data_IF_383935540375
#
_entry.id   IF_383935540375
#
_cell.length_a   1.000
_cell.length_b   1.000
_cell.length_c   1.000
_cell.angle_alpha   90.00
_cell.angle_beta   90.00
_cell.angle_gamma   90.00
#
_symmetry.space_group_name_H-M   'P 1'
#
loop_
_entity.id
_entity.type
_entity.pdbx_description
1 polymer ?
#
# COMPACT_ATOMS: atom_id res chain seq x y z
N UNK A 1 14.47 8.42 19.27
CA UNK A 1 13.16 8.42 18.59
C UNK A 1 12.32 9.89 18.87
N UNK A 2 11.57 10.40 17.59
CA UNK A 2 10.38 11.41 17.73
C UNK A 2 9.88 11.32 17.20
N UNK A 3 8.32 11.33 17.32
CA UNK A 3 6.86 11.18 16.90
C UNK A 3 6.57 12.93 16.70
N UNK A 4 6.21 12.73 15.80
CA UNK A 4 4.53 14.00 15.48
C UNK A 4 3.34 13.41 14.92
N UNK A 5 2.41 13.51 15.53
CA UNK A 5 0.72 13.36 15.19
C UNK A 5 0.43 14.47 14.46
N UNK A 6 -0.09 14.11 13.47
CA UNK A 6 -1.15 15.09 13.10
C UNK A 6 -2.47 14.70 12.55
N UNK A 7 -3.52 15.44 12.59
CA UNK A 7 -5.00 15.04 12.41
C UNK A 7 -5.91 15.55 11.07
N UNK A 8 -6.54 15.03 10.55
CA UNK A 8 -7.46 15.31 9.46
C UNK A 8 -8.22 16.47 10.20
N UNK A 9 -8.99 17.36 9.17
CA UNK A 9 -9.67 18.29 9.81
C UNK A 9 -11.52 17.78 10.38
N UNK A 10 -11.42 16.39 9.82
CA UNK A 10 -12.56 15.38 10.06
C UNK A 10 -12.10 14.27 11.00
N UNK A 11 -11.36 14.93 11.63
CA UNK A 11 -10.80 13.43 12.40
C UNK A 11 -10.53 12.07 12.45
N UNK A 12 -10.97 11.82 11.21
CA UNK A 12 -11.04 10.49 10.40
C UNK A 12 -9.73 10.03 10.11
N UNK A 13 -8.79 10.58 9.98
CA UNK A 13 -7.17 10.20 10.21
C UNK A 13 -6.31 10.54 10.32
N UNK A 14 -5.62 9.92 11.06
CA UNK A 14 -4.73 10.90 11.67
C UNK A 14 -3.28 10.04 11.50
N UNK A 15 -2.01 10.93 11.11
CA UNK A 15 -1.15 10.59 10.40
C UNK A 15 0.36 10.84 11.61
N UNK A 16 0.97 9.60 11.58
CA UNK A 16 2.37 10.12 12.58
C UNK A 16 4.14 9.95 11.77
N UNK A 17 4.41 10.60 12.10
CA UNK A 17 6.27 10.76 12.01
C UNK A 17 7.11 10.49 12.60
N UNK A 18 7.59 9.27 12.28
CA UNK A 18 8.49 8.60 13.25
C UNK A 18 10.27 9.36 12.80
N UNK A 19 10.96 9.96 13.51
CA UNK A 19 12.48 10.28 13.24
C UNK A 19 13.23 9.63 14.14
N UNK A 20 14.01 8.99 13.62
CA UNK A 20 15.60 8.55 14.47
C UNK A 20 16.57 9.42 14.05
N UNK A 21 17.59 9.24 15.19
CA UNK A 21 18.83 10.25 14.90
C UNK A 21 19.99 9.46 14.89
N UNK A 22 19.94 8.37 15.09
CA UNK A 22 20.88 6.90 15.16
C UNK A 22 20.25 5.76 15.57
N UNK A 23 20.29 4.57 14.11
CA UNK A 23 20.55 5.04 13.07
C UNK A 23 19.73 6.49 12.21
N UNK A 24 20.20 7.17 11.60
CA UNK A 24 19.06 8.62 10.70
C UNK A 24 18.25 7.83 9.90
N UNK A 25 17.08 8.28 10.17
CA UNK A 25 15.45 7.75 9.26
C UNK A 25 14.55 8.45 9.62
N UNK A 26 13.37 8.41 8.71
CA UNK A 26 12.17 8.82 9.10
C UNK A 26 11.40 7.64 8.69
N UNK A 27 9.91 7.68 8.87
CA UNK A 27 9.08 7.13 8.70
C UNK A 27 7.49 8.06 8.78
N UNK A 28 6.79 7.47 8.19
CA UNK A 28 5.54 7.96 7.56
C UNK A 28 4.30 6.74 7.81
N UNK A 29 3.24 6.59 9.41
CA UNK A 29 2.32 6.08 9.32
C UNK A 29 0.57 6.60 9.57
N UNK A 30 -0.10 5.55 8.47
CA UNK A 30 -1.47 6.65 8.61
C UNK A 30 -2.64 5.50 9.20
N UNK A 31 -3.28 6.45 10.37
CA UNK A 31 -4.13 5.40 10.86
C UNK A 31 -5.46 6.07 10.33
N UNK A 32 -6.46 5.23 9.91
CA UNK A 32 -7.87 5.78 9.51
C UNK A 32 -9.05 5.52 10.38
N UNK A 33 -9.78 5.69 10.51
CA UNK A 33 -10.98 5.49 11.06
C UNK A 33 -12.09 5.60 10.38
N UNK A 34 -13.08 4.53 10.27
CA UNK A 34 -14.70 4.41 9.10
C UNK A 34 -15.23 4.43 10.27
N UNK A 35 -16.20 5.17 10.12
CA UNK A 35 -17.28 5.37 11.49
C UNK A 35 -16.92 5.55 12.46
N UNK A 36 -16.49 4.34 13.31
CA UNK A 36 -15.59 4.45 14.14
C UNK A 36 -14.97 3.40 14.43
N UNK A 37 -13.63 3.33 15.64
CA UNK A 37 -12.29 2.56 15.62
C UNK A 37 -12.68 1.24 15.72
N UNK A 38 -13.50 0.52 16.26
CA UNK A 38 -14.41 -0.41 16.66
C UNK A 38 -15.22 -0.96 15.77
N UNK A 39 -15.91 -0.34 14.30
CA UNK A 39 -16.05 -0.96 12.96
C UNK A 39 -15.00 -1.23 12.36
N UNK A 40 -14.08 -0.22 12.21
CA UNK A 40 -13.29 -0.71 11.13
C UNK A 40 -12.25 0.46 11.16
N UNK A 41 -10.73 0.29 11.96
CA UNK A 41 -9.29 0.48 11.91
C UNK A 41 -8.73 0.16 10.99
N UNK A 42 -7.92 0.95 10.15
CA UNK A 42 -6.89 0.21 9.32
C UNK A 42 -5.32 1.29 9.73
N UNK A 43 -4.12 0.67 9.94
CA UNK A 43 -3.12 0.82 10.05
C UNK A 43 -2.41 0.73 8.62
N UNK A 44 -1.42 1.87 8.17
CA UNK A 44 -0.90 1.89 6.86
C UNK A 44 0.50 2.43 7.45
N UNK A 45 1.67 1.37 7.04
CA UNK A 45 2.78 1.00 8.41
C UNK A 45 4.06 1.42 7.14
N UNK A 46 5.17 1.69 7.35
CA UNK A 46 6.49 1.99 6.40
C UNK A 46 7.01 0.60 6.53
N UNK A 47 8.00 0.44 5.98
CA UNK A 47 9.23 -1.43 5.93
C UNK A 47 9.77 -0.32 5.72
N UNK A 48 10.58 0.55 5.27
CA UNK A 48 11.55 1.48 5.06
C UNK A 48 11.84 3.17 5.01
N UNK A 49 12.68 3.35 5.32
CA UNK A 49 12.77 4.99 5.41
C UNK A 49 13.03 5.48 3.83
N UNK A 50 12.10 6.19 3.40
CA UNK A 50 12.26 6.54 1.68
C UNK A 50 12.28 4.89 1.20
N UNK A 51 12.33 4.59 -0.04
CA UNK A 51 11.74 4.07 -1.31
C UNK A 51 13.21 4.06 -2.33
N UNK A 52 13.84 2.64 -2.89
CA UNK A 52 14.53 2.56 -4.01
C UNK A 52 13.85 2.20 -5.26
N UNK A 53 12.91 2.03 -5.30
CA UNK A 53 11.69 1.65 -6.23
C UNK A 53 11.70 3.14 -7.27
N UNK A 54 11.42 4.31 -6.74
CA UNK A 54 11.51 5.18 -7.51
C UNK A 54 9.93 5.35 -8.23
N UNK A 55 8.49 5.20 -7.75
CA UNK A 55 7.13 5.25 -8.85
C UNK A 55 7.47 6.71 -9.14
N UNK A 56 6.93 7.10 -10.24
CA UNK A 56 7.28 8.50 -10.53
C UNK A 56 5.75 9.70 -9.92
N UNK A 57 4.96 8.57 -9.69
CA UNK A 57 3.61 9.64 -8.84
C UNK A 57 3.88 9.27 -7.16
N UNK A 58 5.06 8.73 -6.76
CA UNK A 58 5.26 8.57 -5.12
C UNK A 58 5.68 9.83 -4.36
N UNK A 59 5.28 10.48 -3.43
CA UNK A 59 6.12 11.42 -2.75
C UNK A 59 7.48 10.91 -2.11
N UNK A 60 7.73 9.46 -2.11
CA UNK A 60 9.27 9.08 -1.60
C UNK A 60 10.36 9.09 -3.06
N UNK A 61 9.89 9.40 -4.32
CA UNK A 61 10.53 8.88 -5.27
C UNK A 61 11.60 8.21 -5.09
N UNK A 62 12.90 8.68 -5.82
CA UNK A 62 13.82 7.23 -5.64
C UNK A 62 14.83 7.32 -4.37
N UNK A 63 14.11 8.11 -3.13
CA UNK A 63 15.17 8.52 -2.16
C UNK A 63 14.83 7.04 -1.07
N UNK A 64 15.97 6.59 -1.12
CA UNK A 64 16.40 5.65 0.03
C UNK A 64 17.35 6.05 0.77
N UNK A 65 17.09 5.72 2.08
CA UNK A 65 17.91 5.71 3.48
C UNK A 65 17.90 4.67 4.02
N UNK A 66 17.47 3.74 4.63
CA UNK A 66 17.73 2.49 4.91
C UNK A 66 16.37 1.67 5.11
N UNK A 67 16.76 0.60 5.66
CA UNK A 67 15.54 -0.42 5.71
C UNK A 67 15.39 -0.34 7.16
N UNK A 68 14.00 -0.37 7.79
CA UNK A 68 13.46 -0.19 9.18
C UNK A 68 13.38 -1.56 9.43
N UNK A 69 14.06 -2.03 10.77
CA UNK A 69 14.14 -3.09 11.38
C UNK A 69 12.65 -3.24 11.85
N UNK A 70 12.48 -4.81 12.65
CA UNK A 70 11.17 -5.59 12.78
C UNK A 70 10.82 -4.64 13.97
N UNK A 71 11.54 -3.75 15.06
CA UNK A 71 10.99 -3.26 16.22
C UNK A 71 10.30 -1.67 15.57
N UNK A 72 11.02 -1.56 14.73
CA UNK A 72 10.51 -0.11 14.26
C UNK A 72 9.38 -0.10 13.86
N UNK A 73 9.61 -1.50 12.86
CA UNK A 73 7.80 -1.73 11.85
C UNK A 73 7.09 -1.51 12.87
N UNK A 74 6.93 -2.42 13.95
CA UNK A 74 5.87 -2.97 14.99
C UNK A 74 5.65 -1.74 15.89
N UNK A 75 6.67 -0.90 16.11
CA UNK A 75 6.41 0.69 16.70
C UNK A 75 5.48 1.73 16.60
N UNK A 76 5.74 1.75 15.08
CA UNK A 76 4.46 2.29 14.39
C UNK A 76 3.35 1.94 14.24
N UNK A 77 2.77 0.80 14.45
CA UNK A 77 1.53 0.01 14.52
C UNK A 77 0.91 0.58 15.83
N UNK A 78 2.16 0.27 17.16
CA UNK A 78 1.94 0.25 18.53
C UNK A 78 1.43 1.87 18.38
N UNK A 79 1.87 3.05 18.49
CA UNK A 79 1.86 4.16 18.13
C UNK A 79 0.24 4.47 17.60
N UNK A 80 0.06 3.97 16.87
CA UNK A 80 -1.15 4.21 16.14
C UNK A 80 -2.17 3.77 16.94
N UNK A 81 -2.39 2.52 17.58
CA UNK A 81 -2.84 2.12 18.51
C UNK A 81 -3.55 2.64 19.91
N UNK A 82 -1.81 3.01 20.50
CA UNK A 82 -2.36 3.53 21.38
C UNK A 82 -3.27 5.05 21.87
N UNK A 83 -3.50 5.50 20.27
CA UNK A 83 -4.32 6.57 20.47
C UNK A 83 -5.87 6.20 19.70
N UNK A 84 -6.00 4.95 19.98
CA UNK A 84 -7.98 4.58 19.52
C UNK A 84 -8.41 4.78 20.88
N UNK A 85 -9.53 4.50 21.27
CA UNK A 85 -10.57 4.84 22.20
C UNK A 85 -11.54 3.43 22.13
N UNK A 86 -10.52 2.28 21.83
CA UNK A 86 -11.65 1.12 21.89
C UNK A 86 -10.32 0.25 21.90
N UNK A 87 -10.52 -1.25 22.62
CA UNK A 87 -9.54 -2.19 22.75
C UNK A 87 -9.71 -3.09 20.92
N UNK A 88 -8.54 -3.67 21.08
CA UNK A 88 -8.17 -3.61 19.91
C UNK A 88 -8.79 -5.39 19.19
N UNK A 89 -9.31 -5.93 20.18
CA UNK A 89 -9.92 -7.59 20.13
C UNK A 89 -11.43 -6.76 20.20
N UNK A 90 -11.87 -5.97 20.40
CA UNK A 90 -13.53 -5.31 19.65
C UNK A 90 -13.45 -4.76 18.27
N UNK A 91 -12.54 -4.97 17.51
CA UNK A 91 -12.29 -4.14 16.24
C UNK A 91 -12.56 -4.76 15.55
N UNK A 92 -14.20 -4.96 14.54
CA UNK A 92 -14.47 -6.07 13.94
C UNK A 92 -13.78 -6.13 12.36
N UNK A 93 -13.24 -5.11 11.79
CA UNK A 93 -12.62 -4.66 10.66
C UNK A 93 -11.44 -4.27 11.12
N UNK A 94 -9.93 -5.42 11.65
CA UNK A 94 -8.88 -4.83 11.76
C UNK A 94 -7.90 -4.65 10.56
N UNK A 95 -7.18 -4.24 10.27
CA UNK A 95 -6.00 -4.54 8.76
C UNK A 95 -4.78 -3.15 9.24
N UNK A 96 -3.70 -4.26 9.19
CA UNK A 96 -2.28 -3.24 8.87
C UNK A 96 -1.74 -3.48 7.48
N UNK A 97 -1.41 -2.17 7.61
CA UNK A 97 -0.88 -2.93 5.58
C UNK A 97 -0.17 -2.01 5.88
N UNK A 98 1.29 -2.79 5.05
CA UNK A 98 2.48 -2.49 4.43
C UNK A 98 2.33 -1.93 3.23
N UNK A 99 2.11 -0.77 3.56
CA UNK A 99 2.10 -0.35 2.22
C UNK A 99 2.40 1.92 2.07
N UNK A 100 2.96 2.14 3.67
CA UNK A 100 2.75 3.25 3.48
C UNK A 100 4.45 4.16 2.85
N UNK A 101 5.72 3.82 3.20
CA UNK A 101 7.50 3.96 2.66
C UNK A 101 7.82 2.54 2.47
N UNK A 102 8.55 2.45 1.35
CA UNK A 102 9.88 1.41 1.35
C UNK A 102 8.69 0.44 0.07
N UNK A 103 9.45 -0.85 -0.18
CA UNK A 103 9.06 -2.04 -0.78
C UNK A 103 9.05 -3.02 -0.04
N UNK A 104 8.06 -4.04 0.61
CA UNK A 104 8.33 -4.87 1.42
C UNK A 104 9.10 -5.75 1.33
N UNK A 105 8.98 -6.40 -0.44
CA UNK A 105 10.20 -7.43 -0.92
C UNK A 105 11.40 -7.22 -0.71
N UNK A 106 12.00 -6.05 -0.50
CA UNK A 106 13.23 -5.56 -0.36
C UNK A 106 13.65 -5.29 1.14
N UNK A 107 12.73 -5.51 1.86
CA UNK A 107 13.35 -5.68 3.55
C UNK A 107 12.37 -6.72 3.94
N UNK A 108 12.16 -7.64 3.31
CA UNK A 108 11.83 -9.10 3.49
C UNK A 108 11.82 -9.83 4.38
N UNK A 109 13.15 -9.55 5.23
CA UNK A 109 13.30 -10.28 6.24
C UNK A 109 12.80 -9.83 7.66
N UNK A 110 13.08 -8.03 7.78
CA UNK A 110 12.26 -7.87 8.96
C UNK A 110 11.37 -7.35 8.83
N UNK A 111 10.35 -7.38 7.46
CA UNK A 111 8.70 -7.60 7.54
C UNK A 111 8.32 -8.89 7.65
N UNK A 112 9.29 -10.05 7.34
CA UNK A 112 8.51 -11.51 8.13
C UNK A 112 8.59 -11.44 9.53
N UNK A 113 9.82 -10.82 10.40
CA UNK A 113 9.68 -10.83 11.51
C UNK A 113 8.31 -9.65 12.10
N UNK A 114 8.29 -8.51 11.82
CA UNK A 114 7.44 -8.06 12.27
C UNK A 114 5.72 -8.43 12.08
N UNK A 115 5.38 -9.32 10.43
CA UNK A 115 4.22 -9.63 10.69
C UNK A 115 4.10 -10.72 12.12
N UNK A 116 5.11 -11.70 11.87
CA UNK A 116 4.84 -12.93 13.49
C UNK A 116 4.43 -11.79 14.43
N UNK A 117 5.53 -11.10 14.66
CA UNK A 117 5.25 -10.50 16.06
C UNK A 117 3.81 -9.68 16.14
N UNK A 118 3.46 -8.61 15.06
CA UNK A 118 1.89 -8.26 15.04
C UNK A 118 0.54 -9.37 14.85
N UNK A 119 0.81 -10.59 14.35
CA UNK A 119 0.26 -11.67 14.76
C UNK A 119 -0.13 -11.92 15.84
N UNK A 120 0.84 -12.13 16.77
CA UNK A 120 0.92 -12.21 17.86
C UNK A 120 0.15 -11.16 18.76
N UNK A 121 0.27 -10.41 18.99
CA UNK A 121 -0.18 -9.15 19.22
C UNK A 121 -1.52 -8.45 19.33
N UNK A 122 -1.72 -9.00 17.92
CA UNK A 122 -3.15 -8.56 17.18
C UNK A 122 -3.67 -9.70 16.14
N UNK A 123 -4.19 -10.76 16.77
CA UNK A 123 -4.62 -12.01 16.16
C UNK A 123 -6.20 -11.56 15.11
N UNK A 124 -6.64 -10.51 15.69
CA UNK A 124 -7.85 -10.09 14.78
C UNK A 124 -7.63 -9.22 13.78
N UNK A 125 -6.23 -9.18 13.10
CA UNK A 125 -5.56 -8.31 12.48
C UNK A 125 -5.57 -9.22 10.77
N UNK A 126 -6.20 -8.67 9.87
CA UNK A 126 -5.59 -8.83 8.12
C UNK A 126 -4.00 -8.08 8.61
N UNK A 127 -3.01 -8.64 8.31
CA UNK A 127 -1.82 -8.40 7.55
C UNK A 127 -1.67 -8.53 5.96
N UNK A 128 -2.03 -6.99 5.26
CA UNK A 128 -2.11 -6.86 4.18
C UNK A 128 -0.61 -6.53 3.42
N UNK A 129 0.55 -6.82 2.70
CA UNK A 129 1.13 -6.98 2.14
C UNK A 129 1.46 -6.64 0.55
N UNK A 130 1.31 -5.22 0.44
CA UNK A 130 1.54 -4.39 -1.13
C UNK A 130 3.07 -4.61 -1.68
N UNK A 131 3.08 -5.07 -2.78
CA UNK A 131 4.11 -5.03 -3.87
C UNK A 131 4.49 -4.72 -4.88
N UNK A 132 5.34 -4.03 -5.95
CA UNK A 132 5.51 -3.34 -6.98
C UNK A 132 6.28 -4.53 -7.92
N UNK A 133 6.40 -5.82 -6.82
CA UNK A 133 6.91 -7.14 -7.26
C UNK A 133 8.18 -7.18 -8.34
N UNK A 134 9.46 -6.10 -7.18
CA UNK A 134 10.71 -6.36 -7.52
C UNK A 134 10.80 -7.55 -8.25
N UNK A 135 11.78 -7.65 -9.06
CA UNK A 135 12.97 -9.04 -9.55
C UNK A 135 13.64 -9.88 -8.16
N UNK A 136 13.76 -9.19 -7.25
CA UNK A 136 14.31 -9.81 -6.15
C UNK A 136 12.56 -10.69 -5.19
N UNK A 137 11.34 -10.85 -5.47
CA UNK A 137 10.90 -11.12 -4.86
C UNK A 137 10.68 -12.79 -5.21
N UNK A 138 11.19 -12.96 -6.20
CA UNK A 138 11.57 -15.06 -6.40
C UNK A 138 12.83 -15.19 -5.19
N UNK A 139 13.31 -14.59 -4.67
CA UNK A 139 14.19 -14.92 -3.62
C UNK A 139 13.26 -15.28 -2.46
N UNK A 140 12.53 -14.74 -1.97
CA UNK A 140 11.49 -14.95 -0.69
C UNK A 140 10.39 -15.40 -0.96
N UNK A 141 10.20 -15.63 -2.45
CA UNK A 141 8.54 -15.67 -2.55
C UNK A 141 7.77 -17.22 -1.73
N UNK A 142 8.59 -18.27 -1.81
CA UNK A 142 8.18 -19.39 -1.51
C UNK A 142 8.35 -19.23 0.31
N UNK A 143 8.93 -18.86 1.08
CA UNK A 143 9.22 -18.20 2.39
C UNK A 143 7.80 -17.31 2.63
N UNK A 144 7.42 -16.44 1.88
CA UNK A 144 6.33 -16.27 1.62
C UNK A 144 4.97 -16.94 1.68
N UNK A 145 5.17 -17.75 0.95
CA UNK A 145 4.16 -18.62 0.91
C UNK A 145 3.56 -19.28 1.88
N UNK A 146 4.60 -19.90 2.53
CA UNK A 146 5.16 -20.55 3.96
C UNK A 146 4.33 -19.54 5.11
N UNK A 147 5.05 -18.96 5.40
CA UNK A 147 4.33 -17.38 6.13
C UNK A 147 3.10 -17.69 6.23
N UNK A 148 2.53 -17.07 4.54
CA UNK A 148 1.08 -16.91 4.49
C UNK A 148 -0.11 -18.04 4.72
N UNK A 149 0.73 -19.47 4.62
CA UNK A 149 0.24 -20.73 5.11
C UNK A 149 -0.21 -20.73 6.57
N UNK A 150 1.01 -20.24 7.52
CA UNK A 150 1.14 -20.46 8.61
C UNK A 150 0.05 -19.43 9.25
N UNK A 151 -0.15 -17.87 8.94
CA UNK A 151 -0.86 -16.71 9.43
C UNK A 151 -1.74 -16.67 8.11
N UNK A 152 -3.01 -17.14 8.08
CA UNK A 152 -3.57 -16.81 7.16
C UNK A 152 -4.72 -16.11 7.34
N UNK A 153 -4.15 -14.63 8.12
CA UNK A 153 -4.91 -13.10 7.86
C UNK A 153 -3.34 -12.66 7.10
N UNK A 154 -2.49 -13.64 6.73
CA UNK A 154 -1.38 -12.29 5.59
C UNK A 154 -2.27 -12.12 4.46
N UNK A 155 -2.21 -11.37 3.54
CA UNK A 155 -3.19 -10.62 2.47
C UNK A 155 -1.61 -10.14 1.31
N UNK A 156 -1.73 -10.54 0.06
CA UNK A 156 -0.81 -10.15 -0.75
C UNK A 156 -1.92 -8.97 -1.44
N UNK A 157 -0.96 -8.03 -2.07
CA UNK A 157 -1.63 -6.97 -2.96
C UNK A 157 -0.45 -6.65 -4.52
N UNK A 158 -0.35 -6.65 -5.12
CA UNK A 158 0.23 -5.95 -6.38
C UNK A 158 -0.29 -4.70 -6.90
N UNK A 159 1.00 -4.18 -7.08
CA UNK A 159 1.20 -2.33 -8.04
C UNK A 159 1.11 -2.54 -8.57
N UNK A 160 -0.12 -2.77 -10.07
CA UNK A 160 -0.25 -2.76 -11.31
C UNK A 160 -0.11 -2.08 -11.96
N UNK A 161 -0.84 -1.03 -11.69
CA UNK A 161 -1.31 0.71 -12.30
C UNK A 161 -0.66 1.13 -13.77
N UNK A 162 -0.83 -0.19 -14.78
CA UNK A 162 -0.77 -0.37 -15.94
C UNK A 162 -1.39 -1.36 -16.54
N UNK A 163 -1.80 -1.62 -17.43
CA UNK A 163 -2.18 -2.79 -18.40
C UNK A 163 -0.81 -3.01 -19.19
N UNK A 164 -0.07 -2.17 -19.66
CA UNK A 164 0.84 -2.60 -20.54
C UNK A 164 2.33 -2.51 -19.65
N UNK A 165 3.15 -3.83 -20.04
CA UNK A 165 4.42 -3.45 -19.33
C UNK A 165 5.31 -2.00 -19.82
N UNK A 166 5.22 -1.94 -20.78
CA UNK A 166 6.30 -0.98 -21.52
C UNK A 166 5.44 0.40 -20.82
N UNK A 167 4.30 0.68 -20.05
CA UNK A 167 3.91 1.72 -19.27
C UNK A 167 3.89 1.73 -18.31
N UNK A 168 3.90 0.36 -17.46
CA UNK A 168 4.57 -0.08 -15.84
C UNK A 168 5.46 0.27 -15.61
N UNK A 169 7.02 0.04 -16.72
CA UNK A 169 8.13 0.60 -16.44
C UNK A 169 8.46 1.98 -16.29
N UNK A 170 7.85 2.68 -17.18
CA UNK A 170 7.62 4.51 -17.19
C UNK A 170 7.56 5.04 -15.55
N UNK A 171 6.02 4.58 -15.08
CA UNK A 171 5.63 4.69 -14.17
C UNK A 171 6.11 3.78 -12.78
N UNK A 172 6.97 3.00 -12.60
CA UNK A 172 7.87 2.02 -12.02
C UNK A 172 9.27 1.76 -12.57
N UNK A 173 10.19 2.78 -12.39
CA UNK A 173 11.16 2.52 -12.97
C UNK A 173 12.37 1.60 -12.75
N UNK A 174 12.25 0.76 -11.60
CA UNK A 174 13.34 -0.21 -11.09
C UNK A 174 12.80 -1.57 -11.94
N UNK A 175 13.55 -2.36 -11.57
CA UNK A 175 13.73 -3.68 -12.21
C UNK A 175 12.55 -4.29 -11.59
N UNK A 176 11.38 -4.96 -12.01
CA UNK A 176 10.16 -5.31 -11.49
C UNK A 176 9.71 -6.50 -12.37
N UNK A 177 9.30 -7.31 -11.68
CA UNK A 177 8.48 -8.27 -12.84
C UNK A 177 7.64 -8.24 -13.81
N UNK A 178 7.45 -8.69 -14.96
CA UNK A 178 5.77 -8.06 -16.08
C UNK A 178 4.91 -8.69 -15.34
N UNK A 179 4.05 -7.80 -16.14
CA UNK A 179 2.56 -8.44 -15.63
C UNK A 179 2.13 -9.82 -15.74
N UNK A 180 2.94 -10.49 -16.65
CA UNK A 180 2.22 -11.46 -16.78
C UNK A 180 3.24 -12.69 -15.66
N UNK A 181 4.14 -12.38 -15.35
CA UNK A 181 4.98 -12.79 -13.89
C UNK A 181 4.09 -12.36 -13.10
N UNK A 182 3.40 -11.19 -12.79
CA UNK A 182 2.95 -11.16 -11.73
C UNK A 182 1.51 -11.81 -11.61
N UNK A 183 1.09 -12.08 -12.79
CA UNK A 183 -0.29 -13.00 -12.44
C UNK A 183 -0.21 -14.62 -12.35
N UNK A 184 0.87 -15.06 -12.47
CA UNK A 184 1.60 -16.15 -12.64
C UNK A 184 1.49 -16.13 -11.21
N UNK A 185 2.72 -15.69 -10.11
CA UNK A 185 2.98 -15.35 -8.65
C UNK A 185 1.74 -15.44 -8.23
N UNK A 186 1.13 -14.91 -8.50
CA UNK A 186 -0.04 -14.33 -7.84
C UNK A 186 -0.90 -15.72 -7.62
N UNK A 187 -1.37 -16.07 -8.82
CA UNK A 187 -2.16 -17.53 -9.09
C UNK A 187 -1.41 -18.49 -8.02
N UNK A 188 0.25 -18.73 -8.15
CA UNK A 188 0.62 -19.42 -7.68
C UNK A 188 0.60 -19.44 -5.65
N UNK A 189 0.63 -18.08 -5.32
CA UNK A 189 0.41 -17.51 -4.29
C UNK A 189 -1.12 -18.40 -3.84
N UNK A 190 -2.04 -18.21 -4.61
CA UNK A 190 -3.31 -18.08 -4.36
C UNK A 190 -3.90 -19.78 -4.08
N UNK A 191 -3.10 -20.56 -4.95
CA UNK A 191 -2.94 -22.12 -5.26
C UNK A 191 -2.82 -22.99 -4.06
N UNK A 192 -1.43 -22.37 -3.39
CA UNK A 192 -0.52 -22.74 -2.01
C UNK A 192 -1.82 -22.12 -0.77
N UNK A 193 -2.39 -21.00 -0.79
CA UNK A 193 -2.68 -19.91 0.27
C UNK A 193 -4.51 -20.36 0.40
N UNK A 194 -5.15 -20.59 -0.67
CA UNK A 194 -6.34 -20.79 -0.54
C UNK A 194 -6.89 -19.60 -0.46
N UNK A 195 -6.14 -18.31 -0.76
CA UNK A 195 -7.11 -16.73 -0.64
C UNK A 195 -6.71 -15.76 -2.50
N UNK A 196 -7.56 -15.15 -2.16
CA UNK A 196 -7.64 -14.50 -3.76
C UNK A 196 -5.83 -13.65 -3.29
N UNK A 197 -5.68 -13.14 -3.89
CA UNK A 197 -4.25 -11.77 -4.54
C UNK A 197 -5.48 -11.07 -4.95
N UNK A 198 -4.78 -9.57 -4.54
CA UNK A 198 -5.47 -8.31 -4.91
C UNK A 198 -4.22 -7.73 -5.83
N UNK A 199 -5.00 -6.92 -7.09
CA UNK A 199 -3.91 -5.82 -7.25
C UNK A 199 -4.71 -4.63 -7.26
N UNK A 200 -4.15 -3.31 -7.22
CA UNK A 200 -3.86 -2.37 -7.32
C UNK A 200 -3.87 -1.53 -8.36
N UNK A 201 -4.77 -0.47 -9.24
CA UNK A 201 -4.66 0.07 -10.45
C UNK A 201 -5.24 1.17 -10.14
N UNK A 202 -4.47 2.37 -10.32
CA UNK A 202 -4.36 3.50 -10.26
C UNK A 202 -5.25 4.34 -11.54
N UNK A 203 -6.34 4.45 -11.72
CA UNK A 203 -6.56 5.06 -12.94
C UNK A 203 -6.70 6.92 -13.40
N UNK A 204 -5.95 6.48 -14.29
CA UNK A 204 -5.58 8.17 -15.14
C UNK A 204 -5.67 8.04 -16.50
N UNK A 205 -5.75 8.93 -17.16
CA UNK A 205 -6.59 9.27 -18.50
C UNK A 205 -5.62 8.47 -19.70
N UNK A 206 -4.69 7.90 -19.35
CA UNK A 206 -3.60 7.46 -20.46
C UNK A 206 -4.08 5.44 -20.03
N UNK A 207 -4.88 5.15 -19.09
CA UNK A 207 -4.82 4.01 -18.97
C UNK A 207 -5.83 3.16 -18.43
N UNK A 208 -7.29 3.99 -18.67
CA UNK A 208 -8.56 3.79 -18.51
C UNK A 208 -9.38 3.25 -20.13
N UNK A 209 -8.72 2.86 -21.05
CA UNK A 209 -9.74 2.45 -21.60
C UNK A 209 -10.45 1.51 -21.76
N UNK A 210 -11.44 0.83 -22.80
CA UNK A 210 -11.94 -0.22 -22.55
C UNK A 210 -11.36 -1.20 -22.96
N UNK A 211 -9.85 -1.39 -23.45
CA UNK A 211 -8.58 -2.11 -24.22
C UNK A 211 -7.75 -2.33 -22.99
N UNK A 212 -7.25 -1.44 -21.84
CA UNK A 212 -7.16 -1.49 -20.60
C UNK A 212 -7.90 -2.55 -19.84
N UNK A 213 -9.24 -2.13 -19.64
CA UNK A 213 -9.90 -3.50 -18.82
C UNK A 213 -9.97 -4.88 -19.32
N UNK A 214 -10.15 -4.91 -20.80
CA UNK A 214 -9.81 -6.39 -21.43
C UNK A 214 -8.66 -6.93 -20.92
N UNK A 215 -7.34 -6.18 -20.84
CA UNK A 215 -5.79 -6.75 -20.95
C UNK A 215 -6.01 -6.86 -19.48
N UNK A 216 -6.49 -6.17 -18.45
CA UNK A 216 -6.09 -6.51 -16.99
C UNK A 216 -6.68 -7.74 -17.14
N UNK A 217 -8.22 -8.04 -17.48
CA UNK A 217 -9.35 -9.08 -17.41
C UNK A 217 -8.29 -10.49 -17.85
N UNK A 218 -7.50 -10.59 -19.24
CA UNK A 218 -6.83 -11.59 -19.64
C UNK A 218 -5.89 -11.98 -18.97
N UNK A 219 -5.04 -11.21 -18.56
CA UNK A 219 -4.02 -11.11 -17.53
C UNK A 219 -4.24 -11.53 -16.32
N UNK A 220 -5.03 -11.38 -15.12
CA UNK A 220 -5.90 -11.28 -14.02
C UNK A 220 -7.28 -12.11 -13.83
N UNK A 221 -7.35 -13.12 -14.09
CA UNK A 221 -8.52 -13.87 -14.40
C UNK A 221 -9.44 -13.59 -12.96
N UNK A 222 -10.64 -12.92 -12.84
CA UNK A 222 -11.63 -12.80 -12.13
C UNK A 222 -12.02 -13.79 -10.92
N UNK A 223 -12.10 -15.01 -11.59
CA UNK A 223 -12.03 -16.39 -10.72
C UNK A 223 -11.01 -16.18 -9.45
N UNK A 224 -9.92 -15.67 -9.78
CA UNK A 224 -8.90 -16.38 -8.97
C UNK A 224 -8.46 -14.61 -8.42
N UNK A 225 -8.77 -13.28 -8.74
CA UNK A 225 -7.92 -12.06 -8.63
C UNK A 225 -9.14 -11.35 -8.08
N UNK A 226 -8.54 -10.11 -6.89
CA UNK A 226 -9.50 -9.12 -6.94
C UNK A 226 -8.53 -7.81 -7.06
N UNK A 227 -9.65 -6.86 -7.76
CA UNK A 227 -9.25 -5.83 -8.31
C UNK A 227 -9.22 -5.04 -7.42
N UNK A 228 -8.36 -3.46 -6.73
CA UNK A 228 -8.60 -2.32 -5.98
C UNK A 228 -8.00 -1.20 -7.30
N UNK A 229 -9.49 -0.27 -7.82
CA UNK A 229 -9.16 0.91 -8.02
C UNK A 229 -8.91 1.91 -7.83
N UNK A 230 -8.11 3.16 -7.46
CA UNK A 230 -7.31 4.03 -6.82
C UNK A 230 -7.03 5.43 -8.04
N UNK A 231 -7.54 6.37 -7.15
CA UNK A 231 -7.20 7.30 -7.70
C UNK A 231 -5.76 7.61 -7.07
N UNK A 232 -5.05 8.66 -8.10
CA UNK A 232 -3.52 9.09 -8.19
C UNK A 232 -3.51 10.48 -7.45
N UNK A 233 -2.61 10.63 -6.49
CA UNK A 233 -2.96 12.09 -5.80
C UNK A 233 -1.94 12.61 -6.64
N UNK A 234 -1.87 13.48 -7.80
CA UNK A 234 -1.43 14.14 -9.00
C UNK A 234 -0.60 15.39 -7.61
N UNK A 235 0.68 15.79 -7.51
CA UNK A 235 1.51 16.73 -6.97
C UNK A 235 1.24 18.19 -7.09
N UNK A 236 -0.05 18.38 -8.58
CA UNK A 236 0.00 20.02 -8.40
C UNK A 236 -1.74 20.56 -8.83
N UNK A 237 -1.95 19.80 -8.55
CA UNK A 237 -3.41 19.43 -9.03
C UNK A 237 -4.41 19.51 -7.35
N UNK A 238 -5.19 20.58 -7.13
CA UNK A 238 -6.20 20.95 -6.21
C UNK A 238 -7.32 19.41 -6.20
N UNK A 239 -6.57 18.72 -5.15
CA UNK A 239 -7.54 17.45 -4.83
C UNK A 239 -9.32 17.59 -5.43
N UNK A 240 -9.63 18.90 -5.24
CA UNK A 240 -11.58 18.40 -5.54
C UNK A 240 -11.27 18.25 -6.83
N UNK A 241 -10.92 19.28 -7.69
CA UNK A 241 -10.76 18.80 -9.13
C UNK A 241 -10.40 17.57 -9.77
N UNK A 242 -9.24 17.04 -9.14
CA UNK A 242 -8.64 15.86 -9.50
C UNK A 242 -9.65 14.85 -8.88
N UNK A 243 -10.00 14.50 -8.17
CA UNK A 243 -11.46 13.25 -7.25
C UNK A 243 -12.04 13.32 -8.35
N UNK A 244 -13.05 14.25 -8.53
CA UNK A 244 -14.51 14.40 -8.96
C UNK A 244 -14.16 13.73 -10.47
N UNK A 245 -13.06 14.24 -11.49
CA UNK A 245 -12.27 13.61 -12.94
C UNK A 245 -12.32 12.54 -12.52
N UNK A 246 -11.59 11.90 -12.11
CA UNK A 246 -10.61 10.52 -11.54
C UNK A 246 -12.19 9.34 -11.19
N UNK A 247 -13.03 10.05 -10.06
CA UNK A 247 -14.16 9.25 -9.51
C UNK A 247 -14.97 8.86 -10.95
N UNK A 248 -14.96 9.72 -11.87
CA UNK A 248 -16.07 9.80 -13.04
C UNK A 248 -15.26 8.70 -13.66
N UNK A 249 -13.72 8.64 -13.89
CA UNK A 249 -13.19 7.80 -14.99
C UNK A 249 -13.32 5.78 -14.54
N UNK A 250 -12.82 6.47 -12.70
CA UNK A 250 -13.26 5.17 -12.32
C UNK A 250 -13.85 4.31 -12.66
N UNK A 251 -15.69 5.05 -12.70
CA UNK A 251 -16.53 4.60 -12.70
C UNK A 251 -16.54 3.76 -13.95
N UNK A 252 -16.53 4.67 -14.68
CA UNK A 252 -16.32 3.84 -16.22
C UNK A 252 -15.43 2.83 -16.75
N UNK A 253 -14.63 2.75 -16.07
CA UNK A 253 -13.50 2.08 -16.50
C UNK A 253 -13.93 0.59 -15.33
N UNK A 254 -14.60 0.92 -14.48
CA UNK A 254 -15.22 -0.63 -13.68
C UNK A 254 -16.30 -0.95 -13.94
N UNK A 255 -17.26 -0.29 -14.63
CA UNK A 255 -18.41 -0.95 -15.68
C UNK A 255 -17.58 -1.75 -16.61
N UNK A 256 -16.34 -1.44 -17.77
CA UNK A 256 -16.00 -2.37 -18.33
C UNK A 256 -15.66 -3.65 -17.38
N UNK A 257 -15.03 -3.40 -16.65
CA UNK A 257 -14.40 -4.21 -15.86
C UNK A 257 -15.41 -5.43 -15.37
N UNK A 258 -16.52 -5.08 -14.59
CA UNK A 258 -17.14 -5.86 -14.38
C UNK A 258 -18.53 -5.90 -14.98
N UNK A 259 -18.55 -5.98 -16.34
CA UNK A 259 -19.38 -6.72 -17.00
C UNK A 259 -18.23 -8.00 -17.92
N UNK A 260 -16.58 -7.93 -17.45
CA UNK A 260 -16.19 -8.90 -17.50
C UNK A 260 -16.30 -10.04 -16.80
N UNK A 261 -16.89 -9.46 -15.52
CA UNK A 261 -16.56 -10.68 -14.52
C UNK A 261 -16.07 -10.32 -13.27
N UNK A 262 -14.74 -9.09 -13.69
CA UNK A 262 -13.92 -8.78 -12.18
C UNK A 262 -14.39 -7.77 -10.98
N UNK A 263 -14.51 -8.12 -9.95
CA UNK A 263 -14.87 -7.85 -8.61
C UNK A 263 -13.68 -6.17 -8.48
N UNK A 264 -14.81 -5.44 -8.09
CA UNK A 264 -13.85 -4.30 -8.00
C UNK A 264 -14.56 -3.60 -6.57
N UNK A 265 -12.76 -3.38 -6.37
CA UNK A 265 -12.75 -2.19 -4.99
C UNK A 265 -12.41 -0.80 -5.53
N UNK A 266 -13.15 -0.18 -4.89
CA UNK A 266 -12.90 1.55 -5.14
C UNK A 266 -12.15 2.12 -4.04
N UNK A 267 -10.76 2.34 -3.90
CA UNK A 267 -10.20 3.37 -3.07
C UNK A 267 -9.87 4.35 -3.09
N UNK A 268 -10.91 4.99 -2.27
CA UNK A 268 -10.77 6.72 -1.93
C UNK A 268 -10.24 6.85 -0.82
N UNK A 269 -8.67 7.53 -0.86
CA UNK A 269 -8.10 7.51 0.35
C UNK A 269 -8.40 9.12 1.32
N UNK A 270 -9.03 8.81 2.41
CA UNK A 270 -9.15 9.95 3.20
C UNK A 270 -7.99 10.69 3.17
N UNK A 271 -8.16 12.13 3.93
CA UNK A 271 -7.03 12.97 4.74
C UNK A 271 -6.07 13.60 3.65
N UNK A 272 -6.07 13.51 2.49
CA UNK A 272 -5.26 13.99 1.15
C UNK A 272 -5.12 15.50 1.17
N UNK A 273 -5.72 16.29 1.60
CA UNK A 273 -5.74 17.67 1.47
C UNK A 273 -5.25 18.54 2.35
N UNK A 274 -5.52 17.95 3.69
CA UNK A 274 -5.06 18.64 4.86
C UNK A 274 -3.81 18.02 5.48
N UNK A 275 -3.34 16.67 5.23
CA UNK A 275 -2.78 15.94 6.13
C UNK A 275 -1.85 15.29 5.57
N UNK A 276 -1.54 15.13 3.83
CA UNK A 276 -0.91 14.14 3.27
C UNK A 276 -1.22 12.51 3.54
N UNK A 277 -2.35 12.85 4.13
CA UNK A 277 -2.63 11.22 4.55
C UNK A 277 -3.24 10.27 3.01
N UNK A 278 -3.26 10.21 2.13
CA UNK A 278 -3.37 10.01 1.08
C UNK A 278 -2.39 8.96 0.35
N UNK A 279 -2.67 7.50 -0.47
CA UNK A 279 -1.33 6.69 -0.97
C UNK A 279 -0.50 7.83 -1.79
N UNK A 280 1.09 7.37 -1.70
CA UNK A 280 2.18 8.32 -2.49
C UNK A 280 1.85 9.36 -1.90
N UNK A 281 1.63 10.42 -1.03
CA UNK A 281 1.56 11.76 -0.71
C UNK A 281 3.12 12.19 0.21
N UNK A 282 2.72 11.40 1.04
CA UNK A 282 3.98 11.45 2.31
C UNK A 282 5.17 12.74 2.55
N UNK A 283 3.91 13.94 2.49
CA UNK A 283 4.38 15.44 2.46
C UNK A 283 5.48 15.75 3.37
N UNK A 284 5.48 14.90 4.55
CA UNK A 284 6.37 15.23 5.83
C UNK A 284 7.97 14.61 5.10
N UNK A 285 7.72 13.38 4.76
CA UNK A 285 8.89 12.99 4.02
C UNK A 285 9.82 13.63 3.35
N UNK A 286 8.65 14.74 2.29
CA UNK A 286 9.12 15.48 1.01
C UNK A 286 9.75 16.75 2.05
N UNK A 287 9.30 17.08 2.91
CA UNK A 287 9.97 18.29 3.56
C UNK A 287 11.02 18.13 4.55
N UNK A 288 10.98 16.90 4.98
CA UNK A 288 11.95 16.26 5.79
C UNK A 288 13.46 16.37 4.90
N UNK A 289 13.28 16.04 3.50
CA UNK A 289 14.38 15.78 2.41
C UNK A 289 14.69 16.89 2.25
N UNK A 290 14.24 17.76 2.07
CA UNK A 290 14.19 19.58 1.47
C UNK A 290 15.46 20.29 2.55
N UNK A 291 15.23 20.02 3.93
CA UNK A 291 15.90 20.29 5.30
C UNK A 291 17.23 19.20 5.26
N UNK A 292 17.20 18.07 5.05
CA UNK A 292 18.26 16.82 5.22
C UNK A 292 19.06 16.48 4.31
N UNK A 293 18.35 16.40 2.82
CA UNK A 293 19.35 15.81 2.11
C UNK A 293 20.04 16.83 1.61
N UNK A 294 21.05 18.24 2.32
CA UNK A 294 21.95 19.15 1.56
C UNK A 294 23.49 18.50 2.56
N UNK A 295 22.91 17.84 3.36
CA UNK A 295 24.34 16.82 4.07
C UNK A 295 25.12 15.57 2.92
#
# INVERSE_FOLDING_TARGET
MKVSKFYSSDTNVSKFVFEWSNPKGIAESVLYRYGSYRERTVICCSVQSGCPVGCTFCGTGKFFIRNLVKDEIVTQVNRCLSTIDCDTRDIKKFQIMFMSMGEPFLNYKELKLAIIELHDLYPNADLLVSTSAPSLIYRHFGDFIELSKFIPKVGLQFSVHESLDENRKKLIPTSTCTLRQISAIGELWASFVGRKPFYNYCVHDGNCSYYDACRLVDLFNPSVWETTLSVICEKDESVASSIDRQLTMIKDFSTHMTSMGASIRVFNPAGQDDIGGGCGQLWYFQEWLKNNAKE
#
